data_IF_648921889660
#
_entry.id   IF_648921889660
#
_cell.length_a   1.000
_cell.length_b   1.000
_cell.length_c   1.000
_cell.angle_alpha   90.00
_cell.angle_beta   90.00
_cell.angle_gamma   90.00
#
_symmetry.space_group_name_H-M   'P 1'
#
loop_
_entity.id
_entity.type
_entity.pdbx_description
1 polymer ?
#
# COMPACT_ATOMS: atom_id res chain seq x y z
N UNK A 1 -14.48 -19.21 13.33
CA UNK A 1 -13.91 -17.63 14.05
C UNK A 1 -12.83 -17.46 12.33
N UNK A 2 -12.67 -16.00 12.95
CA UNK A 2 -11.67 -14.95 11.99
C UNK A 2 -10.72 -15.75 11.38
N UNK A 3 -10.30 -16.67 11.94
CA UNK A 3 -8.58 -17.56 12.05
C UNK A 3 -8.97 -18.65 10.69
N UNK A 4 -10.52 -19.60 11.46
CA UNK A 4 -10.78 -20.59 9.89
C UNK A 4 -10.85 -19.62 8.80
N UNK A 5 -11.54 -18.72 8.88
CA UNK A 5 -12.22 -17.82 7.28
C UNK A 5 -10.64 -17.96 6.53
N UNK A 6 -9.68 -17.43 7.22
CA UNK A 6 -8.79 -17.28 6.72
C UNK A 6 -7.83 -18.53 6.11
N UNK A 7 -8.15 -19.57 6.32
CA UNK A 7 -7.78 -20.95 5.69
C UNK A 7 -8.38 -21.25 4.48
N UNK A 8 -9.19 -20.87 4.49
CA UNK A 8 -10.48 -20.81 3.19
C UNK A 8 -10.01 -20.21 2.40
N UNK A 9 -10.19 -20.08 0.63
CA UNK A 9 -9.83 -18.52 -0.09
C UNK A 9 -11.23 -17.88 -0.26
N UNK A 10 -12.24 -18.44 -0.16
CA UNK A 10 -13.92 -17.57 0.36
C UNK A 10 -13.78 -16.98 1.64
N UNK A 11 -13.37 -17.66 2.32
CA UNK A 11 -13.27 -16.76 3.80
C UNK A 11 -12.22 -15.49 4.07
N UNK A 12 -11.27 -16.11 3.16
CA UNK A 12 -9.66 -15.17 3.19
C UNK A 12 -10.44 -13.62 2.05
N UNK A 13 -10.91 -14.31 1.51
CA UNK A 13 -11.45 -12.96 0.36
C UNK A 13 -12.79 -12.15 1.04
N UNK A 14 -13.41 -12.64 1.79
CA UNK A 14 -14.78 -11.97 2.72
C UNK A 14 -13.74 -10.77 3.63
N UNK A 15 -13.07 -11.82 4.43
CA UNK A 15 -12.04 -10.66 5.27
C UNK A 15 -11.49 -9.51 4.94
N UNK A 16 -11.11 -9.68 3.88
CA UNK A 16 -10.36 -8.54 2.76
C UNK A 16 -11.90 -7.87 2.29
N UNK A 17 -12.86 -7.87 1.62
CA UNK A 17 -13.66 -6.73 2.03
C UNK A 17 -13.90 -6.26 2.97
N UNK A 18 -14.33 -7.10 4.25
CA UNK A 18 -14.65 -6.34 5.03
C UNK A 18 -13.77 -5.37 5.54
N UNK A 19 -12.20 -5.85 5.38
CA UNK A 19 -11.58 -4.23 5.75
C UNK A 19 -11.47 -3.60 4.60
N UNK A 20 -11.65 -3.56 3.46
CA UNK A 20 -12.60 -2.51 2.65
C UNK A 20 -13.17 -1.67 2.91
N UNK A 21 -14.71 -2.11 3.18
CA UNK A 21 -15.65 -1.92 3.66
C UNK A 21 -15.40 -0.98 5.20
N UNK A 22 -14.50 -1.50 6.19
CA UNK A 22 -14.59 -1.02 6.86
C UNK A 22 -13.37 0.48 7.18
N UNK A 23 -12.79 0.07 5.90
CA UNK A 23 -11.22 1.77 5.53
C UNK A 23 -12.53 2.64 4.59
N UNK A 24 -13.56 2.22 3.76
CA UNK A 24 -14.35 2.75 3.15
C UNK A 24 -15.26 4.05 3.80
N UNK A 25 -15.28 5.61 3.64
CA UNK A 25 -16.04 6.52 3.53
C UNK A 25 -17.61 5.77 3.95
N UNK A 26 -18.16 6.37 5.29
CA UNK A 26 -19.61 5.43 5.39
C UNK A 26 -20.96 5.27 4.18
N UNK A 27 -20.98 6.70 3.62
CA UNK A 27 -21.17 6.74 2.36
C UNK A 27 -21.14 5.84 1.02
N UNK A 28 -20.14 5.32 1.06
CA UNK A 28 -19.72 4.40 0.06
C UNK A 28 -20.03 2.92 0.38
N UNK A 29 -20.93 2.53 1.85
CA UNK A 29 -20.99 1.10 2.20
C UNK A 29 -21.84 0.30 1.08
N UNK A 30 -23.30 0.79 0.69
CA UNK A 30 -24.43 0.72 0.39
C UNK A 30 -23.30 0.04 -1.30
N UNK A 31 -22.80 1.06 -1.88
CA UNK A 31 -21.73 0.55 -3.14
C UNK A 31 -20.81 -0.35 -3.30
N UNK A 32 -19.61 -0.64 -1.98
CA UNK A 32 -19.29 -1.32 -1.82
C UNK A 32 -20.15 -2.56 -1.61
N UNK A 33 -21.23 -3.36 -1.22
CA UNK A 33 -21.85 -4.51 -1.08
C UNK A 33 -22.20 -4.53 -2.26
N UNK A 34 -22.79 -3.53 -2.96
CA UNK A 34 -23.17 -3.81 -4.33
C UNK A 34 -22.15 -4.94 -5.46
N UNK A 35 -21.07 -3.74 -5.08
CA UNK A 35 -19.65 -4.38 -5.86
C UNK A 35 -19.37 -5.65 -5.52
N UNK A 36 -19.26 -5.81 -4.40
CA UNK A 36 -18.91 -7.79 -3.62
C UNK A 36 -19.87 -8.70 -4.48
N UNK A 37 -21.33 -8.19 -3.87
CA UNK A 37 -22.46 -8.76 -4.27
C UNK A 37 -22.49 -9.30 -5.89
N UNK A 38 -22.19 -8.08 -7.06
CA UNK A 38 -21.73 -8.58 -8.35
C UNK A 38 -20.73 -9.13 -8.77
N UNK A 39 -19.77 -9.48 -7.75
CA UNK A 39 -18.45 -10.35 -7.63
C UNK A 39 -18.91 -11.82 -7.51
N UNK A 40 -19.39 -11.71 -6.06
CA UNK A 40 -19.59 -13.38 -5.85
C UNK A 40 -20.45 -13.36 -5.11
N UNK A 41 -22.13 -13.57 -5.26
CA UNK A 41 -23.21 -13.36 -4.18
C UNK A 41 -22.91 -13.91 -2.58
N UNK A 42 -22.73 -14.94 -3.07
CA UNK A 42 -22.13 -15.84 -1.40
C UNK A 42 -21.11 -14.48 -0.43
N UNK A 43 -20.53 -13.86 -0.75
CA UNK A 43 -19.14 -13.31 -0.01
C UNK A 43 -19.99 -12.31 0.81
N UNK A 44 -21.51 -11.61 0.23
CA UNK A 44 -22.13 -10.85 1.42
C UNK A 44 -22.83 -11.84 2.61
N UNK A 45 -22.95 -12.47 2.43
CA UNK A 45 -23.50 -13.60 3.57
C UNK A 45 -22.30 -13.43 4.61
N UNK A 46 -22.62 -13.04 5.50
CA UNK A 46 -22.02 -13.19 6.91
C UNK A 46 -21.11 -11.84 6.76
N UNK A 47 -20.86 -11.09 6.12
CA UNK A 47 -20.03 -9.45 5.58
C UNK A 47 -20.41 -8.50 6.62
N UNK A 48 -21.51 -8.16 6.94
CA UNK A 48 -21.98 -7.23 8.27
C UNK A 48 -20.80 -7.88 9.13
N UNK A 49 -21.43 -9.35 9.47
CA UNK A 49 -20.95 -9.31 10.95
C UNK A 49 -18.96 -9.21 10.50
N UNK A 50 -18.40 -9.32 10.03
CA UNK A 50 -16.89 -9.35 9.81
C UNK A 50 -16.52 -8.42 9.88
N UNK A 51 -17.40 -7.06 9.02
CA UNK A 51 -16.94 -5.69 9.04
C UNK A 51 -17.26 -5.25 10.49
N UNK A 52 -18.12 -5.56 11.38
CA UNK A 52 -18.64 -5.59 12.84
C UNK A 52 -16.74 -6.36 13.85
N UNK A 53 -16.80 -6.98 13.24
CA UNK A 53 -15.87 -7.75 14.19
C UNK A 53 -14.10 -7.15 13.58
N UNK A 54 -13.93 -6.53 12.34
CA UNK A 54 -12.84 -5.69 11.78
C UNK A 54 -12.68 -4.57 12.50
N UNK A 55 -13.94 -3.81 12.44
CA UNK A 55 -14.29 -2.58 13.60
C UNK A 55 -13.54 -2.13 14.61
N UNK A 56 -13.94 -3.96 15.29
CA UNK A 56 -13.66 -3.50 16.99
C UNK A 56 -11.89 -3.90 16.90
N UNK A 57 -10.95 -4.48 15.75
CA UNK A 57 -9.78 -4.42 16.07
C UNK A 57 -8.97 -3.06 16.26
N UNK A 58 -7.97 -3.17 17.01
CA UNK A 58 -7.13 -2.64 17.13
C UNK A 58 -6.27 -2.00 15.14
N UNK A 59 -5.76 -1.09 14.61
CA UNK A 59 -5.41 -0.41 13.54
C UNK A 59 -4.24 -1.58 13.19
N UNK A 60 -3.37 -1.57 13.90
CA UNK A 60 -2.66 -1.79 13.67
C UNK A 60 -2.30 -3.43 13.24
N UNK A 61 -3.57 -4.38 14.12
CA UNK A 61 -3.68 -5.72 13.89
C UNK A 61 -4.46 -6.04 11.75
N UNK A 62 -4.93 -4.92 11.33
CA UNK A 62 -5.82 -4.67 9.87
C UNK A 62 -4.72 -5.49 9.13
N UNK A 63 -4.10 -4.53 8.80
CA UNK A 63 -2.59 -4.97 7.51
C UNK A 63 -2.35 -6.72 8.25
N UNK A 64 -1.90 -6.54 9.58
CA UNK A 64 -1.55 -8.38 9.19
C UNK A 64 -2.74 -9.29 9.16
N UNK A 65 -3.63 -8.94 9.42
CA UNK A 65 -4.87 -9.69 8.86
C UNK A 65 -5.09 -10.10 7.56
N UNK A 66 -5.03 -8.86 6.85
CA UNK A 66 -4.53 -9.22 5.45
C UNK A 66 -3.53 -9.77 4.97
N UNK A 67 -2.35 -9.78 5.45
CA UNK A 67 -1.18 -10.89 4.97
C UNK A 67 -1.62 -11.91 5.38
N UNK A 68 -2.32 -12.88 6.08
CA UNK A 68 -2.76 -13.72 6.81
C UNK A 68 -3.56 -14.44 5.75
N UNK A 69 -4.28 -13.68 5.17
CA UNK A 69 -5.16 -13.97 4.13
C UNK A 69 -4.31 -14.14 2.56
N UNK A 70 -3.30 -13.96 2.36
CA UNK A 70 -2.55 -13.80 1.06
C UNK A 70 -2.45 -14.95 0.86
N UNK A 71 -1.59 -16.45 1.49
CA UNK A 71 -1.57 -17.48 1.36
C UNK A 71 -2.94 -18.65 0.90
N UNK A 72 -3.79 -18.46 1.09
CA UNK A 72 -5.30 -18.64 0.64
C UNK A 72 -5.64 -18.30 -0.73
N UNK A 73 -5.66 -17.25 -1.07
CA UNK A 73 -6.12 -16.33 -2.21
C UNK A 73 -5.02 -16.62 -3.44
N UNK A 74 -3.50 -17.51 -2.77
CA UNK A 74 -2.58 -17.67 -3.98
C UNK A 74 -3.06 -19.27 -4.12
N UNK A 75 -3.94 -19.74 -3.77
CA UNK A 75 -5.03 -21.57 -3.85
C UNK A 75 -5.99 -20.98 -4.97
N UNK A 76 -6.68 -19.81 -5.33
CA UNK A 76 -7.23 -19.47 -6.61
C UNK A 76 -6.34 -19.47 -7.92
N UNK A 77 -7.34 -19.85 -8.33
CA UNK A 77 -6.99 -20.39 -10.74
C UNK A 77 -6.37 -18.63 -10.50
N UNK A 78 -5.42 -18.65 -11.80
CA UNK A 78 -5.22 -17.10 -12.06
C UNK A 78 -6.31 -16.01 -12.88
N UNK A 79 -7.16 -16.67 -13.02
CA UNK A 79 -8.06 -15.79 -13.82
C UNK A 79 -9.04 -15.50 -12.50
N UNK A 80 -9.30 -16.11 -11.32
CA UNK A 80 -9.82 -15.77 -9.95
C UNK A 80 -9.02 -14.61 -8.82
N UNK A 81 -7.52 -14.86 -9.59
CA UNK A 81 -6.62 -13.89 -8.57
C UNK A 81 -6.61 -12.35 -9.54
N UNK A 82 -6.43 -12.09 -11.02
CA UNK A 82 -7.09 -11.34 -11.31
C UNK A 82 -8.68 -10.74 -11.26
N UNK A 83 -9.56 -11.57 -11.33
CA UNK A 83 -10.64 -11.05 -10.35
C UNK A 83 -10.41 -9.92 -9.02
N UNK A 84 -9.95 -10.88 -8.16
CA UNK A 84 -10.01 -10.20 -7.29
C UNK A 84 -9.34 -9.27 -7.10
N UNK A 85 -8.37 -8.98 -7.75
CA UNK A 85 -7.29 -7.20 -7.52
C UNK A 85 -8.27 -6.68 -8.28
N UNK A 86 -9.45 -6.91 -9.44
CA UNK A 86 -9.85 -5.87 -10.24
C UNK A 86 -11.11 -5.73 -9.17
N UNK A 87 -11.80 -6.55 -8.07
CA UNK A 87 -12.94 -6.14 -7.08
C UNK A 87 -12.17 -5.03 -6.49
N UNK A 88 -10.98 -5.47 -5.61
CA UNK A 88 -10.13 -4.80 -4.65
C UNK A 88 -9.78 -2.99 -5.26
N UNK A 89 -9.58 -3.03 -6.33
CA UNK A 89 -9.75 -1.59 -7.17
C UNK A 89 -10.97 -1.21 -7.47
N UNK A 90 -12.02 -1.97 -7.62
CA UNK A 90 -13.35 -1.06 -7.79
C UNK A 90 -13.76 -0.59 -6.41
N UNK A 91 -13.05 -1.10 -5.40
CA UNK A 91 -13.88 -0.85 -3.88
C UNK A 91 -12.89 0.38 -3.75
N UNK A 92 -11.78 0.56 -3.75
CA UNK A 92 -11.05 1.41 -3.27
C UNK A 92 -11.59 2.90 -3.96
N UNK A 93 -11.76 2.85 -5.63
CA UNK A 93 -12.12 4.19 -6.30
C UNK A 93 -13.36 4.51 -6.22
N UNK A 94 -14.65 3.46 -4.99
CA UNK A 94 -16.14 3.73 -5.09
C UNK A 94 -16.23 5.31 -3.95
N UNK A 95 -15.60 5.49 -3.07
CA UNK A 95 -15.30 6.54 -1.89
C UNK A 95 -14.73 7.16 -2.66
N UNK A 96 -14.15 7.76 -3.28
CA UNK A 96 -12.59 8.35 -4.23
C UNK A 96 -11.79 9.12 -2.96
N UNK A 97 -11.89 8.07 -1.66
CA UNK A 97 -10.63 8.57 -0.86
C UNK A 97 -9.93 7.62 -0.69
N UNK A 98 -8.26 7.25 -1.15
CA UNK A 98 -7.83 6.37 -1.76
C UNK A 98 -6.24 6.53 -0.57
N UNK A 99 -6.36 5.96 0.69
CA UNK A 99 -6.13 5.58 2.26
C UNK A 99 -4.56 5.02 1.88
N UNK A 100 -3.77 5.22 3.45
CA UNK A 100 -2.74 4.74 3.16
C UNK A 100 -2.85 3.03 3.39
N UNK A 101 -3.77 2.53 3.93
CA UNK A 101 -3.66 1.08 4.08
C UNK A 101 -4.92 0.53 2.98
N UNK A 102 -5.39 1.03 2.22
CA UNK A 102 -6.06 0.44 0.92
C UNK A 102 -4.74 0.31 -0.32
N UNK A 103 -3.86 1.71 -0.29
CA UNK A 103 -2.37 1.60 -0.80
C UNK A 103 -1.96 0.22 -0.83
N UNK A 104 -1.20 0.17 0.56
CA UNK A 104 -0.50 -0.63 0.89
C UNK A 104 -0.95 -2.33 0.76
N UNK A 105 -2.20 -2.44 0.93
CA UNK A 105 -3.47 -3.51 0.78
C UNK A 105 -3.42 -3.88 -0.64
N UNK A 106 -3.87 -2.58 -1.42
CA UNK A 106 -3.56 -3.13 -3.23
C UNK A 106 -1.79 -3.64 -4.10
N UNK A 107 -0.54 -3.18 -3.13
CA UNK A 107 0.73 -3.00 -3.04
C UNK A 107 0.65 -5.08 -3.05
N UNK A 108 -0.01 -5.34 -1.40
CA UNK A 108 0.42 -6.72 -0.84
C UNK A 108 -0.44 -7.32 -1.94
N UNK A 109 -1.24 -7.65 -2.72
CA UNK A 109 -2.05 -8.42 -3.40
C UNK A 109 -1.48 -8.66 -4.95
N UNK A 110 -1.26 -6.95 -4.84
CA UNK A 110 -0.06 -7.34 -6.88
C UNK A 110 1.75 -7.94 -6.32
N UNK A 111 1.79 -8.09 -5.17
CA UNK A 111 2.94 -8.77 -5.39
C UNK A 111 2.20 -9.96 -5.15
N UNK A 112 1.64 -10.55 -4.04
CA UNK A 112 1.21 -11.67 -3.57
C UNK A 112 0.59 -12.68 -4.80
N UNK A 113 -0.32 -11.70 -5.71
CA UNK A 113 -1.18 -12.40 -6.65
C UNK A 113 -0.95 -12.17 -7.89
N UNK A 114 -0.01 -11.51 -8.04
CA UNK A 114 0.38 -11.72 -9.56
C UNK A 114 1.02 -12.77 -10.10
N UNK A 115 0.55 -13.04 -11.24
CA UNK A 115 1.55 -14.18 -11.90
C UNK A 115 2.82 -13.94 -12.05
N UNK A 116 4.24 -15.53 -11.73
CA UNK A 116 5.04 -15.08 -11.87
C UNK A 116 5.80 -14.57 -12.86
N UNK A 117 5.56 -14.89 -13.54
CA UNK A 117 6.14 -14.63 -15.90
C UNK A 117 5.78 -12.58 -15.15
N UNK A 118 4.75 -12.24 -14.68
CA UNK A 118 4.78 -10.55 -14.76
C UNK A 118 5.14 -9.52 -13.31
N UNK A 119 5.86 -10.82 -12.52
CA UNK A 119 6.47 -10.20 -10.88
C UNK A 119 7.48 -9.13 -11.33
N UNK A 120 8.22 -8.82 -12.35
CA UNK A 120 9.47 -8.09 -12.42
C UNK A 120 9.72 -7.35 -13.28
N UNK A 121 9.29 -5.66 -12.96
CA UNK A 121 9.59 -5.31 -14.42
C UNK A 121 11.17 -4.69 -14.80
N UNK A 122 11.30 -4.59 -16.18
CA UNK A 122 12.64 -4.90 -16.62
C UNK A 122 13.54 -4.06 -15.77
N UNK A 123 14.22 -3.62 -15.54
CA UNK A 123 15.54 -2.16 -15.13
C UNK A 123 16.15 -1.94 -16.18
N UNK A 124 15.73 -0.36 -16.30
CA UNK A 124 15.13 0.63 -17.17
C UNK A 124 16.26 2.38 -16.46
N UNK A 125 16.11 2.30 -15.26
CA UNK A 125 17.02 3.42 -15.15
C UNK A 125 18.44 2.94 -13.96
N UNK A 126 19.19 3.47 -14.74
CA UNK A 126 20.46 3.52 -13.84
C UNK A 126 21.56 4.59 -13.30
N UNK A 127 20.71 5.40 -13.45
CA UNK A 127 20.85 6.95 -12.05
C UNK A 127 19.61 7.45 -11.59
N UNK A 128 19.50 8.00 -10.59
CA UNK A 128 18.37 8.49 -10.06
C UNK A 128 17.93 10.05 -10.59
N UNK A 129 18.79 10.71 -11.53
CA UNK A 129 18.53 11.75 -12.48
C UNK A 129 17.44 11.43 -13.61
N UNK A 130 17.19 9.97 -13.52
CA UNK A 130 15.73 9.62 -14.75
C UNK A 130 14.98 9.33 -14.06
N UNK A 131 14.68 9.50 -12.91
CA UNK A 131 13.15 9.60 -11.66
C UNK A 131 13.44 10.28 -10.63
N UNK A 132 14.17 12.12 -11.03
CA UNK A 132 14.06 12.31 -9.96
C UNK A 132 12.74 13.47 -9.45
N UNK A 133 12.07 13.81 -9.94
CA UNK A 133 10.77 13.62 -9.66
C UNK A 133 9.80 12.77 -9.20
N UNK A 134 10.18 11.44 -9.20
CA UNK A 134 9.23 10.32 -9.14
C UNK A 134 9.89 10.22 -7.40
N UNK A 135 11.30 10.60 -7.03
CA UNK A 135 12.16 10.44 -5.93
C UNK A 135 11.18 11.50 -5.06
N UNK A 136 11.19 12.60 -5.63
CA UNK A 136 10.89 14.16 -5.07
C UNK A 136 9.14 13.39 -4.57
N UNK A 137 8.20 13.10 -5.41
CA UNK A 137 7.43 12.65 -4.87
C UNK A 137 7.12 11.63 -3.91
N UNK A 138 8.05 10.72 -3.55
CA UNK A 138 7.86 9.72 -2.72
C UNK A 138 8.29 10.15 -1.31
N UNK A 139 9.48 10.69 -1.11
CA UNK A 139 10.12 11.74 -0.63
C UNK A 139 8.77 12.51 0.37
N UNK A 140 8.10 13.44 -0.36
CA UNK A 140 7.40 14.51 0.01
C UNK A 140 6.30 13.82 0.95
N UNK A 141 5.89 12.26 0.02
CA UNK A 141 4.54 11.80 0.59
C UNK A 141 4.68 11.01 1.65
N UNK A 142 6.05 10.55 2.23
CA UNK A 142 6.86 10.18 3.57
C UNK A 142 6.79 11.26 4.23
N UNK A 143 6.76 12.26 4.02
CA UNK A 143 7.26 13.68 4.81
C UNK A 143 6.43 13.96 5.34
N UNK A 144 5.26 14.30 4.13
CA UNK A 144 3.73 14.85 4.54
C UNK A 144 2.65 14.09 5.48
N UNK A 145 2.73 12.63 5.21
CA UNK A 145 2.23 11.54 6.41
C UNK A 145 2.90 11.22 7.80
N UNK A 146 4.00 11.10 7.71
CA UNK A 146 4.69 11.37 9.19
C UNK A 146 4.66 12.48 9.98
N UNK A 147 4.49 14.04 9.18
CA UNK A 147 4.33 14.65 10.36
C UNK A 147 3.30 15.78 9.83
N UNK A 148 2.92 16.32 11.25
CA UNK A 148 1.62 17.13 11.39
C UNK A 148 1.97 18.46 10.94
N UNK A 149 3.11 19.29 11.08
CA UNK A 149 3.74 20.24 11.07
C UNK A 149 4.71 20.79 9.68
N UNK A 150 4.42 21.46 9.31
CA UNK A 150 5.35 21.42 7.58
C UNK A 150 6.65 22.25 8.15
N UNK A 151 7.14 22.39 8.92
CA UNK A 151 8.31 22.60 9.37
C UNK A 151 9.25 20.95 9.42
N UNK A 152 8.48 20.11 10.28
CA UNK A 152 8.94 19.28 10.30
C UNK A 152 8.91 18.42 8.97
N UNK A 153 7.72 18.11 8.37
CA UNK A 153 7.67 17.75 6.67
C UNK A 153 8.58 18.30 6.22
N UNK A 154 9.07 19.38 6.46
CA UNK A 154 10.40 19.97 5.02
C UNK A 154 11.51 19.36 5.42
N UNK A 155 11.95 19.39 6.68
CA UNK A 155 13.12 18.84 7.15
C UNK A 155 13.15 17.51 7.28
N UNK A 156 12.10 16.45 7.26
CA UNK A 156 12.29 14.94 6.90
C UNK A 156 12.37 14.71 5.51
N UNK A 157 11.59 15.34 4.56
CA UNK A 157 12.32 15.47 3.30
C UNK A 157 13.81 15.87 3.35
N UNK A 158 13.91 17.02 3.21
CA UNK A 158 15.22 17.43 3.20
C UNK A 158 16.86 16.56 3.71
N UNK A 159 16.11 15.91 4.59
CA UNK A 159 17.34 14.72 5.45
C UNK A 159 17.14 13.42 4.49
N UNK A 160 16.25 12.91 4.03
CA UNK A 160 16.12 11.65 3.05
C UNK A 160 16.51 12.11 1.62
N UNK A 161 16.40 13.34 1.17
CA UNK A 161 16.51 14.00 0.16
C UNK A 161 17.80 13.93 -0.50
N UNK A 162 19.06 14.09 0.84
CA UNK A 162 20.39 14.49 0.98
C UNK A 162 20.85 13.71 0.24
N UNK A 163 21.27 12.15 0.25
CA UNK A 163 21.92 10.94 -0.18
C UNK A 163 22.02 11.04 -1.94
N UNK A 164 20.57 11.62 -2.31
CA UNK A 164 20.09 11.71 -4.10
C UNK A 164 21.25 12.79 -4.69
N UNK A 165 21.91 13.48 -4.25
CA UNK A 165 22.96 14.62 -4.43
C UNK A 165 22.08 15.98 -5.70
N UNK A 166 20.82 15.88 -5.42
CA UNK A 166 20.02 17.14 -6.56
C UNK A 166 20.49 18.42 -5.49
N UNK A 167 20.13 19.76 -5.95
CA UNK A 167 19.60 20.78 -5.53
C UNK A 167 18.17 20.34 -4.40
N UNK A 168 17.92 21.19 -3.48
CA UNK A 168 17.05 21.14 -2.56
C UNK A 168 15.19 20.11 -3.12
N UNK A 169 15.25 20.63 -4.68
CA UNK A 169 13.89 19.87 -5.34
C UNK A 169 12.90 20.05 -5.39
N UNK A 170 12.48 20.63 -3.67
CA UNK A 170 11.34 21.31 -2.74
C UNK A 170 10.49 20.19 -2.48
N UNK A 171 10.22 20.37 -1.23
CA UNK A 171 8.86 19.51 -0.98
C UNK A 171 7.73 19.99 -1.50
N UNK A 172 7.08 18.68 -2.30
CA UNK A 172 5.59 19.13 -3.24
C UNK A 172 4.59 19.64 -2.21
N UNK A 173 3.66 20.26 -2.76
CA UNK A 173 2.21 20.56 -1.80
C UNK A 173 1.79 19.37 -1.39
N UNK A 174 0.81 19.63 -0.47
CA UNK A 174 -0.23 18.29 0.11
C UNK A 174 -0.81 18.04 -0.75
N UNK A 175 -1.64 18.90 -2.04
CA UNK A 175 -2.25 18.10 -3.19
C UNK A 175 -2.19 17.22 -4.14
N UNK A 176 -0.45 17.43 -4.30
CA UNK A 176 0.19 16.69 -5.39
C UNK A 176 0.13 15.29 -4.83
N UNK A 177 0.62 15.29 -3.26
CA UNK A 177 1.41 14.12 -2.49
C UNK A 177 -0.13 12.65 -1.96
N UNK A 178 -0.44 12.24 -3.41
CA UNK A 178 -1.76 11.09 -3.32
C UNK A 178 -1.17 10.48 -3.36
N UNK A 179 -1.95 9.06 -3.22
CA UNK A 179 -1.67 7.45 -2.87
C UNK A 179 -1.72 6.72 -4.64
N UNK A 180 -2.76 7.43 -5.32
CA UNK A 180 -2.55 7.56 -6.53
C UNK A 180 -1.17 8.19 -7.59
N UNK A 181 -0.56 8.66 -7.25
CA UNK A 181 0.72 9.57 -7.78
C UNK A 181 1.85 8.63 -7.04
N UNK A 182 1.37 8.47 -6.47
CA UNK A 182 2.43 7.33 -5.67
C UNK A 182 2.84 6.48 -5.99
N UNK A 183 1.47 5.80 -6.35
CA UNK A 183 1.39 4.09 -7.26
C UNK A 183 2.13 3.89 -8.30
N UNK A 184 2.11 5.56 -9.41
CA UNK A 184 2.44 5.38 -10.38
C UNK A 184 3.95 5.71 -10.44
N UNK A 185 4.38 6.62 -9.61
CA UNK A 185 6.16 7.15 -9.22
C UNK A 185 6.73 5.68 -8.80
N UNK A 186 5.75 5.15 -7.97
CA UNK A 186 6.96 3.77 -7.73
C UNK A 186 6.66 2.61 -8.70
N UNK A 187 5.48 2.84 -9.76
CA UNK A 187 6.19 1.60 -10.72
C UNK A 187 6.72 1.87 -11.56
N UNK A 188 7.52 3.07 -11.89
CA UNK A 188 8.88 4.14 -12.41
C UNK A 188 10.12 3.65 -11.61
N UNK A 189 9.98 3.97 -10.03
CA UNK A 189 11.14 3.79 -9.38
C UNK A 189 11.18 1.88 -9.24
N UNK A 190 10.28 1.32 -9.48
CA UNK A 190 10.25 -0.34 -9.41
C UNK A 190 11.63 -0.28 -10.80
N UNK A 191 11.57 -0.17 -12.13
CA UNK A 191 12.85 0.04 -12.89
C UNK A 191 13.99 0.46 -12.72
N UNK A 192 14.28 0.72 -11.60
CA UNK A 192 15.55 1.05 -11.02
C UNK A 192 16.42 0.24 -10.81
N UNK A 193 17.94 0.32 -11.15
CA UNK A 193 18.64 -1.26 -10.57
C UNK A 193 18.63 -1.51 -9.16
N UNK A 194 19.31 -2.56 -8.77
CA UNK A 194 18.92 -3.26 -7.16
C UNK A 194 19.81 -2.58 -6.57
N UNK A 195 20.93 -1.78 -6.88
CA UNK A 195 22.03 -0.99 -5.90
C UNK A 195 21.22 0.55 -5.83
N UNK A 196 20.44 0.58 -7.02
CA UNK A 196 19.43 2.15 -6.65
C UNK A 196 18.23 2.00 -5.61
N UNK A 197 18.03 0.68 -5.76
CA UNK A 197 16.49 0.28 -5.31
C UNK A 197 16.66 0.48 -3.44
N UNK A 198 18.21 -0.29 -3.43
CA UNK A 198 18.24 0.07 -2.32
C UNK A 198 18.77 1.20 -1.00
N UNK A 199 19.08 2.15 -2.00
CA UNK A 199 19.51 3.01 -1.39
C UNK A 199 18.17 4.09 -1.24
N UNK A 200 17.24 4.18 -2.24
CA UNK A 200 15.58 4.12 -2.53
C UNK A 200 15.16 4.12 -1.00
N UNK A 201 15.11 2.83 -0.85
CA UNK A 201 14.79 2.21 0.60
C UNK A 201 15.23 2.61 2.01
N UNK A 202 16.60 2.59 1.87
CA UNK A 202 17.14 2.95 3.02
C UNK A 202 17.06 4.70 3.37
N UNK A 203 16.94 5.46 2.32
CA UNK A 203 16.28 6.97 2.42
C UNK A 203 15.15 6.78 3.36
N UNK A 204 14.39 6.04 2.67
CA UNK A 204 12.55 6.03 3.02
C UNK A 204 12.51 5.82 4.41
N UNK A 205 13.01 4.80 4.89
CA UNK A 205 13.38 4.11 6.50
C UNK A 205 13.81 5.40 7.23
N UNK A 206 15.26 5.92 6.90
CA UNK A 206 15.67 7.11 7.60
C UNK A 206 14.02 8.28 7.52
N UNK A 207 13.46 8.29 6.67
CA UNK A 207 12.25 9.45 6.63
C UNK A 207 11.39 9.06 7.49
N UNK A 208 11.07 8.31 7.84
CA UNK A 208 10.24 7.49 9.06
C UNK A 208 10.88 7.55 10.07
N UNK A 209 12.06 7.07 10.21
CA UNK A 209 12.23 6.85 11.62
C UNK A 209 12.95 8.27 12.61
N UNK A 210 12.35 9.39 12.41
CA UNK A 210 12.77 10.47 12.62
C UNK A 210 12.99 10.85 14.36
N UNK A 211 11.77 10.43 14.78
CA UNK A 211 11.20 10.68 16.15
C UNK A 211 11.28 9.65 17.13
N UNK A 212 12.12 8.23 16.70
CA UNK A 212 11.90 7.05 17.06
C UNK A 212 10.78 6.15 17.04
N UNK A 213 9.47 6.88 16.55
CA UNK A 213 8.27 5.93 16.88
C UNK A 213 7.72 5.88 15.19
N UNK A 214 7.82 4.46 14.66
CA UNK A 214 6.76 4.32 13.67
C UNK A 214 5.39 4.41 13.51
N UNK A 215 4.88 5.28 12.98
CA UNK A 215 3.01 5.36 13.46
C UNK A 215 2.29 4.30 12.48
N UNK A 216 1.19 3.12 12.61
CA UNK A 216 1.10 2.12 11.94
C UNK A 216 0.79 2.71 10.52
N UNK A 217 0.60 4.18 9.98
CA UNK A 217 0.41 4.25 8.85
C UNK A 217 1.71 4.35 8.00
N UNK A 218 2.79 5.04 8.70
CA UNK A 218 4.40 5.49 8.29
C UNK A 218 4.67 3.75 8.04
N UNK A 219 4.23 2.99 8.91
CA UNK A 219 5.11 1.47 9.24
C UNK A 219 4.01 0.59 7.29
N UNK A 220 2.59 0.48 7.17
CA UNK A 220 2.44 0.09 6.17
C UNK A 220 2.86 1.06 4.43
N UNK A 221 2.86 2.60 4.64
CA UNK A 221 3.30 2.66 3.52
C UNK A 221 4.69 2.64 3.13
N UNK A 222 5.81 2.93 4.31
CA UNK A 222 7.34 1.98 4.13
C UNK A 222 7.08 0.15 3.41
N UNK A 223 6.08 -0.33 4.13
CA UNK A 223 5.85 -1.48 3.50
C UNK A 223 5.57 -1.55 1.80
N UNK A 224 4.80 -0.91 1.70
CA UNK A 224 4.30 -0.61 0.51
C UNK A 224 5.02 -0.46 -0.49
N UNK A 225 5.82 0.28 -0.07
CA UNK A 225 7.43 0.82 -0.89
C UNK A 225 8.29 -0.49 -1.54
N UNK A 226 8.81 -0.83 0.28
CA UNK A 226 9.82 -2.36 0.04
C UNK A 226 8.67 -3.40 -1.15
N UNK A 227 7.52 -3.61 -1.23
CA UNK A 227 6.82 -4.71 -2.21
C UNK A 227 7.33 -4.11 -3.11
N UNK A 228 6.76 -2.91 -3.62
CA UNK A 228 6.38 -2.12 -4.61
C UNK A 228 8.32 -2.20 -5.25
N UNK A 229 8.87 -1.77 -4.48
CA UNK A 229 10.79 -1.95 -4.99
C UNK A 229 10.96 -3.29 -5.40
N UNK A 230 10.47 -4.13 -4.98
CA UNK A 230 11.32 -5.57 -4.39
C UNK A 230 12.18 -5.71 -4.08
N UNK A 231 12.23 -4.65 -2.53
CA UNK A 231 14.14 -4.47 -2.10
C UNK A 231 13.45 -4.98 -0.22
N UNK A 232 14.20 -5.65 0.22
CA UNK A 232 13.84 -5.74 1.81
C UNK A 232 13.51 -4.68 1.80
N UNK A 233 13.27 -4.44 3.33
CA UNK A 233 13.39 -3.27 4.50
C UNK A 233 15.14 -3.16 5.61
N UNK A 234 15.20 -2.43 5.68
CA UNK A 234 16.30 -2.29 6.60
C UNK A 234 15.66 -2.73 8.03
N UNK A 235 16.79 -3.02 8.81
CA UNK A 235 16.67 -3.20 10.15
C UNK A 235 16.07 -2.00 11.00
N UNK A 236 14.68 -1.43 10.90
CA UNK A 236 13.89 -0.63 11.58
C UNK A 236 14.56 0.09 12.86
N UNK A 237 15.21 -0.70 13.80
CA UNK A 237 15.73 -0.38 14.74
C UNK A 237 17.23 -1.55 14.92
#
# INVERSE_FOLDING_TARGET
>A
TLHERLHQPEGALQVLCALLVNAAARGAHDTVYDLVQSHRANLVAGLPELVGAVRDLPPAVRLPLAQLAMPSLKLLAATERRRVVTLVKSIIVADRQFTVFEFTLLCLLRDHLADEATRKPPVRFFSFAAVDEDLRLLFSVLARHGHGDEAAAVAAYLRAWRPFGFGDGGLLARDACTMSALGRSLERLARLSPLLKKNVIQAAADCVIDDGRITVAEGELLQAIALTLDCPLPPLI
#
